data_IF_714250174352
#
_entry.id   IF_714250174352
#
_cell.length_a   1.000
_cell.length_b   1.000
_cell.length_c   1.000
_cell.angle_alpha   90.00
_cell.angle_beta   90.00
_cell.angle_gamma   90.00
#
_symmetry.space_group_name_H-M   'P 1'
#
loop_
_entity.id
_entity.type
_entity.pdbx_description
1 polymer ?
#
# COMPACT_ATOMS: atom_id res chain seq x y z
N UNK A 1 -32.09 17.92 29.58
CA UNK A 1 -31.09 17.52 28.94
C UNK A 1 -30.91 18.23 27.64
N UNK A 2 -31.28 19.09 26.94
CA UNK A 2 -30.10 20.01 26.01
C UNK A 2 -29.75 21.14 26.81
N UNK A 3 -30.34 21.56 28.34
CA UNK A 3 -29.38 22.37 28.71
C UNK A 3 -28.05 22.06 29.36
N UNK A 4 -28.28 20.47 30.14
CA UNK A 4 -27.37 19.77 30.68
C UNK A 4 -26.41 19.36 29.72
N UNK A 5 -26.42 19.20 28.45
CA UNK A 5 -25.39 18.82 27.08
C UNK A 5 -24.80 20.17 26.68
N UNK A 6 -25.46 21.26 27.15
CA UNK A 6 -24.48 22.48 26.32
C UNK A 6 -23.31 22.95 27.45
N UNK A 7 -24.16 22.78 28.90
CA UNK A 7 -22.87 22.85 30.09
C UNK A 7 -21.38 22.12 29.94
N UNK A 8 -22.35 20.91 29.67
CA UNK A 8 -21.10 19.72 29.47
C UNK A 8 -19.97 19.58 27.63
N UNK A 9 -20.46 20.26 27.02
CA UNK A 9 -20.07 20.58 25.76
C UNK A 9 -18.69 20.57 25.46
N UNK A 10 -17.98 21.37 26.60
CA UNK A 10 -16.32 22.21 26.48
C UNK A 10 -15.96 21.11 27.65
N UNK A 11 -16.56 20.53 28.08
CA UNK A 11 -15.77 19.43 29.06
C UNK A 11 -15.75 18.51 27.97
N UNK A 12 -16.84 17.67 26.88
CA UNK A 12 -16.28 16.43 26.44
C UNK A 12 -15.10 17.12 24.90
N UNK A 13 -15.53 18.30 24.18
CA UNK A 13 -14.47 18.77 23.76
C UNK A 13 -13.19 18.27 23.95
N UNK A 14 -12.74 18.99 25.14
CA UNK A 14 -11.51 19.01 25.51
C UNK A 14 -11.14 17.45 26.06
N UNK A 15 -12.11 16.82 26.47
CA UNK A 15 -11.80 15.37 26.35
C UNK A 15 -10.82 14.58 25.40
N UNK A 16 -12.07 15.07 24.36
CA UNK A 16 -11.72 14.63 22.69
C UNK A 16 -10.62 14.98 22.30
N UNK A 17 -10.40 16.60 22.72
CA UNK A 17 -8.74 16.87 22.20
C UNK A 17 -7.61 16.04 22.86
N UNK A 18 -7.98 15.76 24.12
CA UNK A 18 -6.63 15.67 25.15
C UNK A 18 -6.11 14.11 24.48
N UNK A 19 -7.86 13.09 24.30
CA UNK A 19 -7.66 12.09 23.44
C UNK A 19 -7.10 11.85 22.24
N UNK A 20 -7.49 12.83 21.22
CA UNK A 20 -6.80 13.09 19.98
C UNK A 20 -5.23 13.25 20.16
N UNK A 21 -4.45 13.59 21.05
CA UNK A 21 -3.30 14.70 21.47
C UNK A 21 -2.41 13.11 21.51
N UNK A 22 -3.18 12.55 22.71
CA UNK A 22 -2.30 11.76 23.20
C UNK A 22 -1.96 10.45 22.51
N UNK A 23 -3.00 10.17 21.63
CA UNK A 23 -2.87 9.19 20.22
C UNK A 23 -1.92 9.89 19.37
N UNK A 24 -1.74 11.11 19.15
CA UNK A 24 -0.83 11.93 18.19
C UNK A 24 0.62 11.75 19.08
N UNK A 25 0.51 11.55 20.15
CA UNK A 25 2.11 11.49 20.60
C UNK A 25 2.80 10.69 20.59
N UNK A 26 1.46 9.43 21.06
CA UNK A 26 2.05 8.09 21.13
C UNK A 26 2.57 7.27 19.93
N UNK A 27 1.56 7.85 18.64
CA UNK A 27 2.29 7.24 17.44
C UNK A 27 3.61 7.69 17.02
N UNK A 28 3.82 9.19 16.93
CA UNK A 28 4.73 10.07 17.01
C UNK A 28 5.92 9.77 17.60
N UNK A 29 5.36 9.47 18.77
CA UNK A 29 6.52 8.69 19.54
C UNK A 29 7.49 7.11 18.96
N UNK A 30 6.61 6.57 18.66
CA UNK A 30 6.97 5.10 17.69
C UNK A 30 7.72 5.40 16.57
N UNK A 31 7.03 6.56 15.78
CA UNK A 31 8.29 6.83 14.98
C UNK A 31 9.70 7.41 14.90
N UNK A 32 10.11 8.00 16.19
CA UNK A 32 11.05 8.66 16.53
C UNK A 32 12.02 7.32 17.05
N UNK A 33 11.14 6.56 17.86
CA UNK A 33 12.21 5.70 18.21
C UNK A 33 12.79 4.55 17.25
N UNK A 34 12.23 4.69 16.40
CA UNK A 34 12.63 3.50 14.99
C UNK A 34 13.76 4.44 14.36
N UNK A 35 13.63 5.73 13.96
CA UNK A 35 14.76 6.35 13.49
C UNK A 35 14.97 7.91 14.03
N UNK A 36 16.13 8.14 14.12
CA UNK A 36 16.06 9.55 14.70
C UNK A 36 15.78 10.61 13.83
N UNK A 37 14.51 11.45 13.89
CA UNK A 37 13.98 12.12 12.95
C UNK A 37 14.61 13.60 12.38
N UNK A 38 15.50 13.57 12.20
CA UNK A 38 16.33 15.19 11.68
C UNK A 38 16.03 15.47 10.71
N UNK A 39 15.42 16.93 10.53
CA UNK A 39 15.07 17.62 9.44
C UNK A 39 13.52 17.82 9.65
N UNK A 40 13.52 18.36 8.53
CA UNK A 40 11.84 19.47 7.92
C UNK A 40 10.85 17.90 8.30
N UNK A 41 10.06 18.42 9.35
CA UNK A 41 8.43 17.88 9.96
C UNK A 41 8.01 16.91 8.61
N UNK A 42 7.29 18.18 7.58
CA UNK A 42 6.05 18.22 6.73
C UNK A 42 6.71 19.73 5.56
N UNK A 43 6.58 19.19 4.24
CA UNK A 43 6.20 19.89 3.55
C UNK A 43 4.58 19.84 2.54
N UNK A 44 4.03 20.71 2.11
CA UNK A 44 3.36 20.76 1.31
C UNK A 44 3.43 20.96 0.16
N UNK A 45 2.89 20.25 -0.93
CA UNK A 45 3.82 19.83 -2.39
C UNK A 45 2.57 20.42 -3.47
N UNK A 46 1.38 20.05 -2.81
CA UNK A 46 -0.25 20.34 -3.63
C UNK A 46 -1.07 21.42 -3.56
N UNK A 47 -0.85 21.40 -1.82
CA UNK A 47 -2.15 22.51 -1.36
C UNK A 47 -1.20 23.92 -1.33
N UNK A 48 -1.55 24.77 -2.21
CA UNK A 48 -1.39 26.43 -2.19
C UNK A 48 -2.41 27.16 -1.62
N UNK A 49 -2.03 27.31 -0.70
CA UNK A 49 -2.83 28.22 -0.17
C UNK A 49 -3.24 30.09 -0.75
N UNK A 50 -3.98 30.56 -0.63
CA UNK A 50 -3.92 31.91 -2.02
C UNK A 50 -3.58 32.95 -1.36
N UNK A 51 -3.60 32.66 0.74
CA UNK A 51 -2.28 33.93 1.24
C UNK A 51 -1.39 33.27 1.11
N UNK A 52 -0.54 32.87 0.51
CA UNK A 52 0.90 31.70 0.82
C UNK A 52 1.66 31.11 2.26
N UNK A 53 0.35 31.28 3.03
CA UNK A 53 1.19 30.75 3.59
C UNK A 53 0.72 29.01 4.17
N UNK A 54 2.14 28.53 4.93
CA UNK A 54 2.09 27.31 4.89
C UNK A 54 0.56 26.62 5.69
N UNK A 55 0.01 25.90 4.81
CA UNK A 55 -1.42 25.11 5.29
C UNK A 55 -1.32 24.27 6.48
N UNK A 56 0.37 23.73 6.77
CA UNK A 56 0.45 22.88 8.07
C UNK A 56 0.60 23.90 9.56
N UNK A 57 0.78 25.07 9.19
CA UNK A 57 0.98 26.12 10.41
C UNK A 57 0.63 26.12 11.93
N UNK A 58 -0.52 25.30 11.67
CA UNK A 58 -1.14 25.49 12.78
C UNK A 58 -1.20 23.85 13.59
N UNK A 59 -0.62 23.09 12.68
CA UNK A 59 -0.38 21.56 13.38
C UNK A 59 0.65 21.66 13.91
N UNK A 60 0.28 20.45 15.21
CA UNK A 60 1.30 20.11 16.42
C UNK A 60 2.44 19.67 15.64
N UNK A 61 3.65 19.62 15.97
CA UNK A 61 5.26 18.75 15.41
C UNK A 61 5.10 17.05 15.14
N UNK A 62 3.97 16.97 16.51
CA UNK A 62 3.72 15.28 16.54
C UNK A 62 2.58 14.70 15.03
N UNK A 63 1.73 16.02 14.83
CA UNK A 63 0.69 15.45 13.58
C UNK A 63 1.33 15.57 12.22
N UNK A 64 2.03 17.10 12.59
CA UNK A 64 3.01 17.04 11.05
C UNK A 64 3.84 15.76 11.02
N UNK A 65 4.61 14.99 11.89
CA UNK A 65 5.04 13.73 11.72
C UNK A 65 4.33 12.86 11.02
N UNK A 66 3.02 12.26 11.75
CA UNK A 66 2.33 11.75 11.20
C UNK A 66 2.12 11.54 10.45
N UNK A 67 1.46 13.16 9.63
CA UNK A 67 1.00 12.93 8.29
C UNK A 67 1.89 12.91 7.39
N UNK A 68 3.06 12.28 7.39
CA UNK A 68 4.27 12.92 5.83
C UNK A 68 3.80 11.28 5.40
N UNK A 69 4.34 11.23 4.45
CA UNK A 69 4.12 10.17 3.26
C UNK A 69 4.93 8.98 3.41
N UNK A 70 5.89 9.04 4.24
CA UNK A 70 6.68 8.24 4.53
C UNK A 70 5.98 7.57 6.53
N UNK A 71 5.38 8.11 6.76
CA UNK A 71 5.09 7.95 7.92
C UNK A 71 4.43 6.49 7.75
N UNK A 72 4.62 5.04 8.20
CA UNK A 72 4.17 4.65 7.65
C UNK A 72 4.22 3.56 8.74
N UNK A 73 2.82 2.85 8.90
CA UNK A 73 2.51 1.20 10.11
C UNK A 73 2.02 0.53 9.50
N UNK A 74 1.83 -0.86 10.50
CA UNK A 74 1.58 -1.91 9.97
C UNK A 74 0.73 -2.89 11.16
N UNK A 75 0.12 -3.71 10.61
CA UNK A 75 -0.63 -4.69 11.54
C UNK A 75 -0.55 -6.11 11.08
N UNK A 76 -0.25 -7.51 12.00
CA UNK A 76 -0.75 -8.47 11.52
C UNK A 76 -1.69 -9.08 11.60
N UNK A 77 -2.42 -9.14 10.82
CA UNK A 77 -3.98 -9.87 11.00
C UNK A 77 -3.62 -10.66 11.25
N UNK A 78 -4.62 -11.52 12.58
CA UNK A 78 -4.22 -12.90 13.62
C UNK A 78 -4.62 -13.59 12.39
N UNK A 79 -5.81 -13.81 10.99
CA UNK A 79 -6.17 -15.48 10.65
C UNK A 79 -5.53 -15.20 9.13
N UNK A 80 -4.70 -14.21 8.41
CA UNK A 80 -4.30 -14.03 7.03
C UNK A 80 -2.90 -13.88 6.93
N UNK A 81 -2.38 -13.85 8.07
CA UNK A 81 -0.65 -13.36 8.12
C UNK A 81 -0.06 -12.15 7.22
N UNK A 82 -1.49 -11.32 6.65
CA UNK A 82 -1.69 -10.36 5.80
C UNK A 82 -1.09 -9.27 6.08
N UNK A 83 0.18 -8.57 5.80
CA UNK A 83 0.63 -7.18 6.40
C UNK A 83 -0.11 -6.43 5.76
N UNK A 84 -0.30 -5.32 6.61
CA UNK A 84 -1.19 -4.25 5.86
C UNK A 84 0.09 -2.83 5.90
N UNK A 85 0.06 -2.13 5.02
CA UNK A 85 1.19 -0.80 5.06
C UNK A 85 -0.24 0.32 5.03
N UNK A 86 0.40 1.20 5.67
CA UNK A 86 -0.96 2.09 6.03
C UNK A 86 -0.46 3.49 6.44
N UNK A 87 -1.18 4.74 5.78
CA UNK A 87 -0.66 6.31 6.63
C UNK A 87 -1.54 6.38 8.06
N UNK A 88 -0.89 7.19 8.46
CA UNK A 88 -1.39 7.57 10.15
C UNK A 88 -3.25 7.47 10.26
N UNK A 89 -3.47 8.05 9.10
CA UNK A 89 -5.42 8.10 8.73
C UNK A 89 -5.77 6.82 8.85
N UNK A 90 -5.30 6.23 7.92
CA UNK A 90 -5.44 4.73 7.65
C UNK A 90 -5.35 3.39 8.75
N UNK A 91 -4.22 4.07 9.39
CA UNK A 91 -3.62 2.92 10.72
C UNK A 91 -4.79 3.35 11.88
N UNK A 92 -5.08 4.36 12.08
CA UNK A 92 -6.24 5.13 13.00
C UNK A 92 -7.49 4.57 12.38
N UNK A 93 -7.88 4.61 11.31
CA UNK A 93 -9.14 3.93 10.84
C UNK A 93 -9.38 2.21 10.97
N UNK A 94 -8.59 1.44 10.35
CA UNK A 94 -8.52 0.62 9.74
C UNK A 94 -7.77 -0.88 10.62
N UNK A 95 -6.40 -0.18 11.37
CA UNK A 95 -6.07 -0.83 12.84
C UNK A 95 -6.68 -0.35 13.94
N UNK A 96 -6.42 0.77 14.32
CA UNK A 96 -6.80 0.89 15.84
C UNK A 96 -8.39 0.12 15.99
N UNK A 97 -9.24 0.07 15.11
CA UNK A 97 -10.69 -0.10 15.86
C UNK A 97 -10.54 -2.00 15.50
N UNK A 98 -11.24 -2.22 16.90
CA UNK A 98 -11.55 -3.30 17.17
C UNK A 98 -12.72 -3.79 15.82
N UNK A 99 -12.53 -4.25 14.99
CA UNK A 99 -13.84 -4.93 13.86
C UNK A 99 -14.48 -5.92 14.89
N UNK A 100 -15.71 -5.62 15.75
CA UNK A 100 -16.03 -6.67 16.05
C UNK A 100 -17.56 -7.59 14.96
N UNK A 101 -16.92 -7.71 13.61
CA UNK A 101 -17.25 -8.77 13.09
C UNK A 101 -16.87 -10.34 13.78
N UNK A 102 -18.43 -10.44 14.59
CA UNK A 102 -19.43 -11.99 15.06
C UNK A 102 -20.23 -11.78 13.57
N UNK A 103 -20.21 -12.96 13.23
CA UNK A 103 -21.23 -13.18 11.83
C UNK A 103 -22.80 -13.22 12.55
N UNK A 104 -23.55 -12.69 12.14
CA UNK A 104 -24.94 -12.32 12.50
C UNK A 104 -25.24 -11.50 13.85
N UNK A 105 -24.66 -10.27 14.15
CA UNK A 105 -24.54 -9.72 15.17
C UNK A 105 -24.73 -8.09 14.59
N UNK A 106 -25.89 -7.32 14.86
CA UNK A 106 -25.80 -5.65 14.38
C UNK A 106 -24.07 -5.23 14.90
N UNK A 107 -24.06 -4.22 13.38
CA UNK A 107 -22.69 -3.54 13.93
C UNK A 107 -23.27 -2.96 15.34
N UNK A 108 -22.39 -3.13 16.17
CA UNK A 108 -22.65 -2.53 17.48
C UNK A 108 -22.09 -0.79 16.70
N UNK A 109 -22.99 0.10 17.20
CA UNK A 109 -22.67 1.22 16.91
C UNK A 109 -21.82 2.29 17.74
N UNK A 110 -21.09 1.72 18.23
CA UNK A 110 -20.04 2.31 18.68
C UNK A 110 -18.96 1.40 18.37
N UNK A 111 -17.96 2.32 17.41
CA UNK A 111 -16.40 1.40 17.18
C UNK A 111 -15.70 1.92 18.61
N UNK A 112 -14.95 0.82 18.91
CA UNK A 112 -13.91 0.67 20.19
C UNK A 112 -12.96 1.57 20.09
N UNK A 113 -12.47 1.95 21.42
CA UNK A 113 -11.18 2.45 21.24
C UNK A 113 -10.25 2.31 20.70
N UNK A 114 -9.64 2.95 19.95
CA UNK A 114 -8.12 3.24 19.46
C UNK A 114 -7.23 2.10 20.15
N UNK A 115 -6.76 1.08 19.66
CA UNK A 115 -5.70 0.23 20.17
C UNK A 115 -4.61 -0.24 19.67
N UNK A 116 -4.11 0.63 20.35
CA UNK A 116 -2.30 1.62 19.79
C UNK A 116 -1.43 -0.32 19.99
N UNK A 117 -1.82 -0.97 20.77
CA UNK A 117 -0.85 -2.01 20.92
C UNK A 117 -1.21 -3.02 19.64
N UNK A 118 -1.90 -2.83 18.79
CA UNK A 118 -2.40 -3.32 17.52
C UNK A 118 -1.29 -2.38 16.28
N UNK A 119 -0.88 -1.44 16.42
CA UNK A 119 -0.32 -0.17 15.62
C UNK A 119 1.10 -0.92 15.65
N UNK A 120 2.13 -1.16 14.96
CA UNK A 120 3.81 -1.36 14.54
C UNK A 120 4.09 0.09 13.74
N UNK A 121 5.23 0.38 13.66
CA UNK A 121 6.58 1.16 12.59
C UNK A 121 6.44 0.18 11.55
N UNK A 122 6.06 0.38 10.19
CA UNK A 122 6.84 -0.42 9.52
C UNK A 122 7.98 0.16 8.58
N UNK A 123 9.55 -0.64 9.17
CA UNK A 123 10.28 -0.10 8.90
C UNK A 123 11.06 -0.04 7.78
N UNK A 124 10.45 -1.17 7.07
CA UNK A 124 11.01 -1.48 5.52
C UNK A 124 10.63 -0.48 4.34
N UNK A 125 8.76 -0.40 4.63
CA UNK A 125 7.97 0.29 3.70
C UNK A 125 8.37 1.53 4.05
N UNK A 126 8.47 2.32 5.05
CA UNK A 126 9.08 3.69 5.80
C UNK A 126 10.44 3.82 4.70
N UNK A 127 11.90 2.73 4.61
CA UNK A 127 12.47 3.50 3.76
C UNK A 127 12.73 3.31 2.38
N UNK A 128 11.69 2.73 2.20
CA UNK A 128 11.34 2.51 0.65
C UNK A 128 10.28 3.66 0.27
N UNK A 129 9.32 4.18 1.33
CA UNK A 129 8.48 5.13 0.89
C UNK A 129 9.89 6.24 0.57
N UNK A 130 10.95 6.67 1.56
CA UNK A 130 11.52 7.67 1.16
C UNK A 130 12.33 7.84 0.05
N UNK A 131 12.61 6.63 -0.67
CA UNK A 131 13.78 6.61 -1.73
C UNK A 131 12.80 6.78 -2.88
N UNK A 132 11.29 6.28 -2.77
CA UNK A 132 10.24 6.95 -3.71
C UNK A 132 9.74 8.27 -3.68
N UNK A 133 9.65 8.83 -2.36
CA UNK A 133 9.30 10.56 -2.44
C UNK A 133 10.74 11.06 -2.83
N UNK A 134 11.58 10.50 -2.28
CA UNK A 134 13.40 11.70 -3.08
C UNK A 134 13.19 11.48 -4.76
N UNK A 135 13.53 10.38 -5.35
CA UNK A 135 12.74 10.26 -6.90
C UNK A 135 11.93 10.83 -7.11
N UNK A 136 10.81 11.17 -6.97
CA UNK A 136 9.77 12.32 -7.48
C UNK A 136 10.31 13.74 -6.59
N UNK A 137 11.32 14.19 -6.15
CA UNK A 137 11.22 15.38 -5.25
C UNK A 137 10.74 15.64 -4.44
N UNK A 138 9.34 14.83 -4.24
CA UNK A 138 8.74 14.60 -3.42
C UNK A 138 9.07 14.92 -1.55
N UNK A 139 9.99 14.58 -0.89
CA UNK A 139 10.25 14.89 0.42
C UNK A 139 9.55 15.34 1.35
N UNK A 140 9.32 14.54 2.82
CA UNK A 140 8.50 15.14 3.56
C UNK A 140 7.42 15.49 3.11
N UNK A 141 6.48 15.00 2.18
CA UNK A 141 4.95 15.36 1.38
C UNK A 141 4.01 14.85 2.68
N UNK A 142 2.98 15.42 2.13
CA UNK A 142 2.05 15.08 2.92
C UNK A 142 1.28 13.82 2.72
N UNK A 143 0.99 12.80 3.39
CA UNK A 143 -0.11 11.33 3.19
C UNK A 143 -1.00 11.60 2.29
N UNK A 144 -1.93 12.58 3.01
CA UNK A 144 -3.29 12.97 2.44
C UNK A 144 -3.18 13.64 1.13
N UNK A 145 -2.21 14.72 0.59
CA UNK A 145 -1.54 15.35 -0.44
C UNK A 145 -1.63 13.89 -1.21
N UNK A 146 -0.70 13.12 -1.24
CA UNK A 146 -0.60 11.64 -1.96
C UNK A 146 -1.95 11.28 -2.57
N UNK A 147 -2.96 10.91 -1.47
CA UNK A 147 -4.30 10.28 -0.96
C UNK A 147 -5.28 10.23 -2.10
N UNK A 148 -5.33 12.24 -1.87
CA UNK A 148 -5.83 13.15 -2.93
C UNK A 148 -6.41 12.59 -4.09
N UNK A 149 -4.97 12.07 -5.19
CA UNK A 149 -5.00 11.08 -6.25
C UNK A 149 -5.78 10.10 -6.43
N UNK A 150 -5.76 9.42 -5.20
CA UNK A 150 -6.19 7.96 -5.57
C UNK A 150 -5.86 7.03 -6.17
N UNK A 151 -6.11 6.32 -6.91
CA UNK A 151 -5.51 4.85 -7.66
C UNK A 151 -4.68 5.73 -9.10
N UNK A 152 -3.71 6.48 -9.32
CA UNK A 152 -3.22 6.98 -10.38
C UNK A 152 -1.73 6.85 -10.32
N UNK A 153 -1.32 6.06 -9.18
CA UNK A 153 0.34 5.61 -9.21
C UNK A 153 0.45 4.36 -10.14
N UNK A 154 1.53 4.77 -10.73
CA UNK A 154 1.81 3.31 -11.30
C UNK A 154 3.33 3.10 -11.23
N UNK A 155 4.18 1.86 -11.25
CA UNK A 155 5.30 1.78 -11.30
C UNK A 155 5.60 2.10 -12.99
N UNK A 156 6.79 2.72 -12.87
CA UNK A 156 7.22 3.51 -14.27
C UNK A 156 8.64 2.21 -14.58
N UNK A 157 9.07 1.40 -13.27
CA UNK A 157 10.21 -0.05 -13.99
C UNK A 157 9.65 -0.85 -13.99
N UNK A 158 8.57 -1.11 -13.30
CA UNK A 158 7.78 -2.67 -13.94
C UNK A 158 6.44 -2.47 -14.92
N UNK A 159 6.22 -3.18 -15.47
CA UNK A 159 4.88 -3.56 -15.81
C UNK A 159 3.77 -4.03 -15.59
N UNK A 160 3.73 -3.56 -14.36
CA UNK A 160 2.76 -3.59 -12.98
C UNK A 160 1.26 -2.72 -14.16
N UNK A 161 0.66 -3.24 -14.40
CA UNK A 161 -1.32 -2.68 -15.28
C UNK A 161 -1.26 -1.72 -14.56
N UNK A 162 -1.92 -2.34 -13.11
CA UNK A 162 -2.73 -1.93 -12.24
C UNK A 162 -2.24 -0.35 -11.52
N UNK A 163 -3.27 0.40 -11.37
CA UNK A 163 -2.86 1.86 -10.92
C UNK A 163 -3.15 1.86 -9.51
N UNK A 164 -2.20 2.35 -8.84
CA UNK A 164 -1.86 1.70 -6.97
C UNK A 164 -2.13 3.31 -6.61
N UNK A 165 -2.82 3.11 -5.45
CA UNK A 165 -3.19 4.06 -4.13
C UNK A 165 -1.37 4.10 -4.10
N UNK A 166 -0.84 5.29 -3.04
CA UNK A 166 -0.07 5.40 -2.41
C UNK A 166 0.66 4.41 -1.31
N UNK A 167 0.00 3.38 -0.68
CA UNK A 167 0.34 2.84 0.16
C UNK A 167 0.19 1.10 -0.80
N UNK A 168 -0.08 1.12 -1.71
CA UNK A 168 -0.01 0.00 -2.45
C UNK A 168 1.39 -0.07 -3.49
N UNK A 169 1.68 1.27 -3.52
CA UNK A 169 2.49 1.71 -4.84
C UNK A 169 3.73 1.33 -3.47
N UNK A 170 3.69 1.68 -2.36
CA UNK A 170 4.99 1.38 -1.23
C UNK A 170 5.12 -0.19 -1.12
N UNK A 171 4.13 -0.41 -0.84
CA UNK A 171 3.40 -2.31 -0.88
C UNK A 171 4.73 -3.07 -2.27
N UNK A 172 4.21 -2.36 -3.31
CA UNK A 172 4.27 -3.29 -4.55
C UNK A 172 5.93 -2.99 -4.62
N UNK A 173 6.52 -1.97 -3.95
CA UNK A 173 8.22 -1.59 -3.60
C UNK A 173 8.62 -2.27 -2.61
N UNK A 174 8.04 -3.04 -1.81
CA UNK A 174 8.44 -3.70 -0.53
C UNK A 174 8.74 -5.36 -0.87
N UNK A 175 7.77 -5.49 -1.98
CA UNK A 175 7.27 -6.69 -2.28
C UNK A 175 9.03 -7.18 -3.06
N UNK A 176 9.34 -6.09 -4.05
CA UNK A 176 10.11 -6.18 -5.19
C UNK A 176 11.65 -6.29 -3.99
N UNK A 177 11.42 -5.82 -3.32
CA UNK A 177 12.88 -5.80 -2.53
C UNK A 177 12.89 -7.54 -1.95
N UNK A 178 11.57 -7.75 -1.48
CA UNK A 178 11.47 -9.18 -0.47
C UNK A 178 11.98 -10.11 -1.73
N UNK A 179 11.42 -10.15 -3.06
CA UNK A 179 11.95 -10.83 -3.55
C UNK A 179 13.72 -11.05 -4.02
N UNK A 180 13.65 -9.94 -4.57
CA UNK A 180 15.23 -9.12 -4.43
C UNK A 180 16.25 -10.15 -3.17
N UNK A 181 15.75 -10.06 -1.96
CA UNK A 181 16.29 -10.63 -0.55
C UNK A 181 16.45 -12.17 -1.21
N UNK A 182 14.90 -12.81 -1.30
CA UNK A 182 14.67 -14.37 -1.67
C UNK A 182 15.89 -14.75 -2.96
N UNK A 183 15.95 -13.93 -3.58
CA UNK A 183 17.08 -14.55 -4.83
C UNK A 183 18.48 -14.66 -4.38
N UNK A 184 18.43 -13.65 -3.77
CA UNK A 184 20.08 -13.48 -2.96
C UNK A 184 20.40 -14.33 -1.92
N UNK A 185 19.42 -14.99 -0.96
CA UNK A 185 19.74 -15.99 -0.30
C UNK A 185 19.66 -17.18 -0.80
N UNK A 186 19.35 -17.70 -2.04
CA UNK A 186 19.14 -18.53 -2.81
C UNK A 186 19.81 -18.77 -4.35
N UNK A 187 21.45 -18.52 -4.52
CA UNK A 187 21.88 -18.32 -5.73
C UNK A 187 22.05 -19.74 -6.42
N UNK A 188 22.25 -20.54 -5.46
CA UNK A 188 21.78 -21.96 -6.59
C UNK A 188 20.78 -22.50 -7.48
N UNK A 189 19.83 -21.74 -6.73
CA UNK A 189 18.16 -21.99 -7.09
C UNK A 189 18.16 -21.05 -8.55
N UNK A 190 18.55 -19.80 -8.48
CA UNK A 190 18.88 -18.89 -9.45
C UNK A 190 19.88 -19.64 -10.86
N UNK A 191 20.69 -19.79 -10.33
CA UNK A 191 21.81 -20.65 -11.10
C UNK A 191 21.24 -21.91 -12.29
N UNK A 192 20.18 -22.89 -11.28
CA UNK A 192 19.68 -23.76 -12.03
C UNK A 192 18.27 -23.41 -13.07
N UNK A 193 17.90 -22.49 -12.78
CA UNK A 193 16.90 -21.44 -13.77
C UNK A 193 17.33 -20.83 -15.04
N UNK A 194 19.12 -20.83 -14.88
CA UNK A 194 19.75 -20.18 -16.08
C UNK A 194 19.78 -18.32 -16.63
N UNK A 195 19.34 -18.14 -15.57
CA UNK A 195 18.52 -16.93 -15.83
C UNK A 195 19.04 -15.81 -15.05
N UNK A 196 19.04 -14.21 -15.38
CA UNK A 196 19.68 -13.47 -14.39
C UNK A 196 18.37 -13.04 -13.73
N UNK A 197 18.74 -12.06 -12.33
CA UNK A 197 17.19 -11.54 -12.21
C UNK A 197 17.98 -10.11 -11.56
N UNK A 198 17.79 -9.13 -12.40
CA UNK A 198 17.79 -7.87 -12.08
C UNK A 198 16.58 -6.62 -11.44
N UNK A 199 17.16 -6.14 -10.03
CA UNK A 199 15.81 -5.48 -9.88
C UNK A 199 15.97 -4.31 -10.04
N UNK A 200 14.62 -3.99 -11.18
CA UNK A 200 14.18 -3.17 -11.71
C UNK A 200 13.63 -1.62 -10.64
N UNK A 201 13.63 -2.11 -9.76
CA UNK A 201 13.12 -1.17 -8.79
C UNK A 201 14.20 -0.53 -7.91
N UNK A 202 15.41 -1.16 -8.42
CA UNK A 202 16.49 -0.12 -7.62
C UNK A 202 16.58 1.38 -8.35
N UNK A 203 16.78 2.41 -7.72
CA UNK A 203 17.01 3.41 -8.51
C UNK A 203 18.64 3.39 -9.98
N UNK A 204 18.99 2.70 -9.10
CA UNK A 204 20.67 2.62 -9.70
C UNK A 204 20.71 1.92 -11.07
N UNK A 205 19.57 0.74 -11.33
CA UNK A 205 19.67 -0.24 -11.98
C UNK A 205 19.69 0.59 -13.69
N UNK A 206 18.80 2.03 -13.35
CA UNK A 206 18.29 2.18 -14.52
C UNK A 206 17.74 4.02 -13.96
N UNK A 207 19.33 4.56 -14.05
CA UNK A 207 19.20 6.02 -13.34
C UNK A 207 18.56 7.40 -13.93
N UNK A 208 18.54 6.98 -15.28
CA UNK A 208 17.12 8.04 -16.27
C UNK A 208 15.59 7.20 -16.54
N UNK A 209 15.67 6.06 -15.85
CA UNK A 209 14.15 6.00 -15.98
C UNK A 209 13.68 6.43 -14.18
N UNK A 210 12.16 6.74 -14.18
CA UNK A 210 11.33 7.93 -13.32
C UNK A 210 11.06 6.24 -12.33
N UNK A 211 10.89 6.21 -10.99
CA UNK A 211 10.42 4.87 -10.23
C UNK A 211 8.88 4.98 -10.28
N UNK A 212 7.87 6.20 -10.45
CA UNK A 212 6.48 6.60 -10.32
C UNK A 212 6.14 7.07 -11.56
N UNK A 213 5.32 6.84 -11.91
CA UNK A 213 4.47 7.64 -13.23
C UNK A 213 3.07 7.81 -12.66
N UNK A 214 2.61 9.01 -13.07
CA UNK A 214 0.61 9.54 -13.06
C UNK A 214 0.65 9.01 -14.27
N UNK A 215 -0.54 8.17 -14.06
CA UNK A 215 -1.53 7.62 -15.62
C UNK A 215 -2.96 8.09 -14.99
N UNK A 216 -3.25 8.75 -16.06
CA UNK A 216 -5.00 9.24 -15.90
C UNK A 216 -5.56 7.42 -16.16
N UNK A 217 -6.75 7.09 -15.09
CA UNK A 217 -7.53 6.08 -15.68
C UNK A 217 -7.67 5.80 -17.17
N UNK A 218 -7.03 4.23 -17.11
CA UNK A 218 -7.64 4.07 -18.59
C UNK A 218 -8.78 2.66 -18.92
N UNK A 219 -9.92 3.12 -19.80
CA UNK A 219 -10.57 1.83 -19.94
C UNK A 219 -9.66 0.85 -20.45
N UNK A 220 -9.80 -0.31 -19.92
CA UNK A 220 -9.11 -1.67 -20.19
C UNK A 220 -9.57 -2.02 -21.57
N UNK A 221 -8.40 -1.67 -22.71
CA UNK A 221 -8.53 -2.79 -23.59
C UNK A 221 -8.73 -4.27 -23.35
N UNK A 222 -9.78 -4.67 -23.82
CA UNK A 222 -9.82 -6.50 -23.40
C UNK A 222 -7.93 -6.71 -24.41
N UNK A 223 -7.01 -6.81 -24.06
CA UNK A 223 -5.66 -7.34 -24.30
C UNK A 223 -5.88 -8.79 -24.21
N UNK A 224 -5.12 -9.88 -24.63
CA UNK A 224 -4.59 -11.11 -24.13
C UNK A 224 -3.14 -11.13 -22.93
N UNK A 225 -3.74 -11.15 -21.73
CA UNK A 225 -2.92 -11.08 -20.52
C UNK A 225 -1.91 -12.54 -20.73
N UNK A 226 -0.38 -12.27 -20.24
CA UNK A 226 0.40 -13.41 -20.45
C UNK A 226 1.02 -13.37 -19.18
N UNK A 227 1.20 -14.41 -18.18
CA UNK A 227 2.20 -14.27 -16.99
C UNK A 227 3.88 -14.57 -17.73
N UNK A 228 4.66 -14.26 -16.97
CA UNK A 228 6.42 -14.58 -17.03
C UNK A 228 6.33 -15.81 -16.25
N UNK A 229 6.73 -17.39 -16.94
CA UNK A 229 6.88 -18.40 -16.57
C UNK A 229 8.31 -18.52 -15.28
N UNK A 230 8.97 -17.45 -15.66
CA UNK A 230 10.45 -17.54 -14.89
C UNK A 230 10.26 -16.89 -13.52
N UNK A 231 9.43 -15.70 -13.61
CA UNK A 231 8.95 -15.58 -12.40
C UNK A 231 8.29 -16.54 -11.46
N UNK A 232 7.75 -17.39 -11.83
CA UNK A 232 6.66 -18.24 -11.38
C UNK A 232 7.57 -19.06 -10.59
N UNK A 233 9.25 -19.11 -10.58
CA UNK A 233 9.72 -20.36 -10.25
C UNK A 233 10.55 -20.26 -8.98
N UNK A 234 10.61 -20.93 -8.11
CA UNK A 234 11.44 -20.71 -7.29
C UNK A 234 13.00 -20.38 -7.72
N UNK A 235 14.09 -19.29 -7.10
CA UNK A 235 13.55 -18.76 -5.57
C UNK A 235 12.67 -17.78 -5.84
N UNK A 236 11.78 -17.06 -7.17
CA UNK A 236 11.55 -15.81 -7.07
C UNK A 236 10.40 -15.61 -6.82
N UNK A 237 9.08 -16.68 -7.33
CA UNK A 237 7.83 -16.90 -6.72
C UNK A 237 7.26 -15.37 -7.07
N UNK A 238 7.09 -14.96 -7.99
CA UNK A 238 6.18 -13.71 -8.14
C UNK A 238 5.31 -14.37 -9.36
N UNK A 239 4.35 -13.20 -9.13
CA UNK A 239 2.41 -13.52 -10.30
C UNK A 239 3.03 -12.52 -11.30
N UNK A 240 4.06 -11.82 -12.10
CA UNK A 240 4.22 -11.20 -13.06
C UNK A 240 3.43 -11.33 -14.28
N UNK A 241 2.06 -10.81 -14.66
CA UNK A 241 1.22 -10.06 -15.61
C UNK A 241 1.01 -9.19 -16.52
N UNK A 242 1.10 -9.07 -17.73
CA UNK A 242 0.76 -8.16 -18.22
C UNK A 242 0.26 -8.45 -19.58
N UNK A 243 0.19 -7.03 -20.77
CA UNK A 243 -0.09 -7.34 -22.12
C UNK A 243 1.18 -8.43 -22.62
N UNK A 244 1.21 -8.71 -24.02
CA UNK A 244 2.54 -9.73 -24.54
C UNK A 244 3.73 -8.55 -24.31
N UNK A 245 3.32 -7.10 -25.35
CA UNK A 245 4.68 -6.57 -25.03
C UNK A 245 5.39 -5.95 -23.81
N UNK A 246 4.68 -5.95 -22.99
CA UNK A 246 4.75 -5.64 -21.22
C UNK A 246 5.16 -6.84 -21.04
N UNK A 247 4.98 -8.38 -20.55
CA UNK A 247 5.48 -9.07 -20.61
C UNK A 247 7.04 -9.44 -21.39
N UNK A 248 7.27 -9.00 -22.69
CA UNK A 248 8.44 -9.45 -23.44
C UNK A 248 9.68 -8.32 -23.01
N UNK A 249 9.03 -6.86 -22.72
CA UNK A 249 10.08 -6.25 -21.93
C UNK A 249 10.29 -6.54 -20.78
N UNK A 250 9.26 -6.75 -19.69
CA UNK A 250 10.00 -7.22 -18.55
C UNK A 250 10.71 -8.73 -18.41
N UNK A 251 10.84 -9.13 -19.35
CA UNK A 251 11.59 -10.66 -19.54
C UNK A 251 13.34 -10.08 -19.91
N UNK A 252 13.21 -8.98 -20.80
CA UNK A 252 14.41 -8.03 -21.10
C UNK A 252 14.90 -7.35 -19.96
N UNK A 253 14.12 -6.44 -19.47
CA UNK A 253 14.72 -6.15 -18.22
C UNK A 253 14.95 -6.77 -17.30
N UNK A 254 13.93 -7.30 -16.22
CA UNK A 254 14.17 -8.30 -15.80
C UNK A 254 15.37 -9.48 -15.80
N UNK A 255 15.36 -10.49 -17.11
CA UNK A 255 15.57 -11.59 -16.71
C UNK A 255 16.93 -11.48 -17.82
N UNK A 256 17.32 -10.65 -18.75
CA UNK A 256 18.23 -10.53 -19.26
C UNK A 256 17.90 -11.33 -20.66
N UNK A 257 16.99 -11.40 -21.14
CA UNK A 257 16.45 -12.45 -22.65
C UNK A 257 16.62 -11.56 -23.55
N UNK A 258 17.29 -11.43 -24.02
CA UNK A 258 16.93 -10.73 -25.86
C UNK A 258 15.65 -11.06 -26.84
N UNK A 259 15.63 -12.19 -26.66
CA UNK A 259 14.33 -12.79 -27.43
C UNK A 259 13.30 -13.64 -26.57
N UNK A 260 11.93 -13.21 -25.96
CA UNK A 260 11.14 -13.56 -25.15
C UNK A 260 10.64 -14.75 -26.35
N UNK A 261 10.27 -15.76 -25.84
CA UNK A 261 9.36 -16.64 -26.83
C UNK A 261 8.17 -17.43 -25.77
N UNK A 262 7.35 -17.18 -26.25
CA UNK A 262 5.58 -17.85 -25.73
C UNK A 262 5.80 -18.92 -25.62
N UNK A 263 5.97 -19.67 -24.54
CA UNK A 263 5.91 -21.17 -24.11
C UNK A 263 7.29 -21.65 -23.58
N UNK A 264 7.91 -20.59 -23.57
CA UNK A 264 9.45 -20.46 -22.25
C UNK A 264 9.46 -20.18 -21.89
N UNK A 265 9.59 -18.67 -22.15
CA UNK A 265 9.82 -17.59 -21.42
C UNK A 265 8.71 -17.03 -20.65
N UNK A 266 7.35 -17.21 -21.34
CA UNK A 266 5.95 -16.87 -20.85
C UNK A 266 4.99 -17.47 -21.33
N UNK A 267 3.86 -17.46 -21.19
CA UNK A 267 2.52 -18.55 -21.55
C UNK A 267 0.95 -17.49 -21.30
N UNK A 268 0.02 -18.52 -22.09
CA UNK A 268 -0.81 -17.65 -21.85
C UNK A 268 -1.98 -17.91 -20.67
N UNK A 269 -1.21 -18.62 -19.44
CA UNK A 269 -1.68 -18.90 -18.28
C UNK A 269 -2.92 -17.95 -17.88
N UNK A 270 -4.38 -18.21 -17.61
CA UNK A 270 -5.05 -18.01 -16.43
C UNK A 270 -4.80 -19.49 -15.59
N UNK A 271 -4.52 -18.76 -14.79
CA UNK A 271 -4.71 -19.96 -13.34
C UNK A 271 -5.26 -21.03 -12.82
N UNK A 272 -5.80 -22.05 -13.87
CA UNK A 272 -6.64 -23.10 -13.95
C UNK A 272 -6.08 -23.98 -14.95
N UNK A 273 -5.11 -24.35 -14.86
CA UNK A 273 -4.98 -25.74 -15.70
C UNK A 273 -3.21 -26.04 -16.35
N UNK A 274 -3.04 -27.13 -15.58
CA UNK A 274 -2.04 -27.69 -16.04
C UNK A 274 -0.57 -27.63 -15.55
N UNK A 275 -0.74 -28.84 -14.11
CA UNK A 275 0.28 -29.80 -13.78
C UNK A 275 0.12 -30.08 -12.12
N UNK A 276 -0.61 -31.09 -11.89
CA UNK A 276 -0.33 -32.31 -11.92
C UNK A 276 1.15 -33.01 -11.02
N UNK A 277 1.03 -32.41 -10.19
CA UNK A 277 2.05 -32.88 -8.85
C UNK A 277 0.80 -33.06 -7.70
N UNK A 278 1.23 -34.50 -7.30
CA UNK A 278 -0.07 -34.60 -6.32
C UNK A 278 0.77 -34.56 -4.80
N UNK A 279 0.15 -33.51 -4.32
CA UNK A 279 0.19 -33.22 -2.90
C UNK A 279 -0.76 -33.56 -1.98
N UNK A 280 -1.22 -34.83 -1.83
CA UNK A 280 -2.51 -35.35 -0.96
C UNK A 280 -2.15 -33.84 0.18
N UNK A 281 -2.88 -33.83 0.21
CA UNK A 281 -3.96 -32.55 1.06
C UNK A 281 -5.47 -32.69 1.44
N UNK A 282 -6.22 -33.37 1.58
CA UNK A 282 -7.63 -33.40 1.43
C UNK A 282 -8.18 -32.22 2.01
N UNK A 283 -8.77 -31.26 1.12
CA UNK A 283 -9.33 -30.15 0.97
C UNK A 283 -10.44 -30.02 0.11
N UNK A 284 -12.07 -29.98 0.13
CA UNK A 284 -12.98 -30.47 -0.46
C UNK A 284 -13.31 -29.30 -1.38
N UNK A 285 -14.13 -29.29 -2.22
CA UNK A 285 -14.07 -28.27 -3.37
C UNK A 285 -15.17 -27.64 -3.39
N UNK A 286 -15.15 -26.50 -2.64
CA UNK A 286 -16.22 -25.19 -2.18
C UNK A 286 -16.47 -24.64 -4.06
N UNK A 287 -17.58 -25.15 -5.07
CA UNK A 287 -17.89 -24.63 -5.38
C UNK A 287 -18.00 -23.26 -6.46
N UNK A 288 -17.15 -22.42 -7.02
CA UNK A 288 -17.52 -21.52 -7.51
C UNK A 288 -18.40 -20.91 -8.33
N UNK A 289 -19.81 -20.89 -7.38
CA UNK A 289 -21.17 -20.31 -8.68
C UNK A 289 -21.68 -19.02 -8.29
N UNK A 290 -21.58 -18.14 -8.68
CA UNK A 290 -22.56 -16.75 -9.05
C UNK A 290 -22.32 -16.03 -8.30
N UNK A 291 -21.31 -14.61 -9.39
CA UNK A 291 -21.13 -13.62 -9.21
C UNK A 291 -21.97 -13.41 -10.47
N UNK A 292 -23.40 -13.27 -10.18
CA UNK A 292 -24.01 -11.68 -10.89
C UNK A 292 -24.22 -10.89 -10.21
N UNK A 293 -23.59 -9.64 -11.51
CA UNK A 293 -24.50 -8.60 -11.46
C UNK A 293 -25.40 -8.28 -10.73
N UNK A 294 -24.85 -7.36 -9.36
CA UNK A 294 -25.99 -6.04 -9.00
C UNK A 294 -24.88 -4.75 -8.48
N UNK A 295 -24.85 -4.06 -9.80
CA UNK A 295 -25.13 -2.88 -9.45
C UNK A 295 -26.37 -2.43 -8.73
N UNK A 296 -26.27 -1.73 -7.45
CA UNK A 296 -27.12 -1.30 -6.78
C UNK A 296 -26.06 -0.09 -6.08
N UNK A 297 -26.75 1.38 -6.68
CA UNK A 297 -27.02 2.54 -6.48
C UNK A 297 -26.85 2.48 -4.90
N UNK A 298 -25.93 2.70 -4.13
CA UNK A 298 -26.63 3.09 -2.43
C UNK A 298 -25.70 4.23 -2.17
N UNK A 299 -26.57 5.42 -2.39
CA UNK A 299 -26.14 6.38 -1.82
C UNK A 299 -25.51 6.72 -0.16
N UNK A 300 -24.32 6.31 -0.39
CA UNK A 300 -23.78 6.16 1.03
C UNK A 300 -23.38 7.56 1.67
N UNK A 301 -24.64 7.96 2.11
CA UNK A 301 -24.55 9.35 3.02
C UNK A 301 -24.05 8.60 4.30
N UNK A 302 -23.01 8.08 4.47
CA UNK A 302 -22.53 7.88 6.05
C UNK A 302 -21.44 8.96 6.46
N UNK A 303 -21.96 10.05 7.02
CA UNK A 303 -20.90 10.94 7.83
C UNK A 303 -20.04 10.29 8.80
N UNK A 304 -18.69 10.43 8.00
CA UNK A 304 -17.49 9.99 8.75
C UNK A 304 -17.20 10.53 10.10
N UNK A 305 -16.74 10.10 11.22
CA UNK A 305 -16.76 11.06 12.50
C UNK A 305 -15.47 11.69 12.54
N UNK A 306 -14.77 11.23 11.09
CA UNK A 306 -13.49 11.78 11.12
C UNK A 306 -13.46 12.69 9.76
N UNK A 307 -14.61 13.08 9.01
CA UNK A 307 -14.74 13.86 7.83
C UNK A 307 -15.05 15.24 8.09
N UNK A 308 -15.93 15.38 9.23
CA UNK A 308 -16.07 17.07 9.95
C UNK A 308 -15.04 17.97 10.64
N UNK A 309 -13.72 17.69 10.65
CA UNK A 309 -12.86 18.14 11.47
C UNK A 309 -11.57 18.02 10.59
N UNK A 310 -11.22 17.86 9.19
CA UNK A 310 -10.38 18.11 8.28
C UNK A 310 -10.78 19.94 8.19
N UNK A 311 -9.85 20.42 9.28
CA UNK A 311 -8.85 21.95 8.70
C UNK A 311 -8.53 22.31 10.25
#
# INVERSE_FOLDING_TARGET
MAEDFAEQQSEIITSICDWKSDIHTRMAEMLRIDEGVEGQLLTSRLIVRKDGLDPFRNLSDDLKLLLRADSLFTSVQPNTQKTIIASYDLAVEKIGYRFAFRDGMPSNPYKHPVELSRIRVHREARRVARVVLASMGMENACAAELNSAGRRYACARCHESQLLTWEELVSHFVKAQQVVARVHEHPDQLEALQVVYRDVHDPEVFPDRPLVKYAPEQTPLAVPIRTCDICSKVPILYDTKGSEDKIITHIQDVHDIAEPKLGTHYSNRNPLGSLGFNFNLDVEPILFSGFHDLGSDMDVDTYGFWDNDFW
#
